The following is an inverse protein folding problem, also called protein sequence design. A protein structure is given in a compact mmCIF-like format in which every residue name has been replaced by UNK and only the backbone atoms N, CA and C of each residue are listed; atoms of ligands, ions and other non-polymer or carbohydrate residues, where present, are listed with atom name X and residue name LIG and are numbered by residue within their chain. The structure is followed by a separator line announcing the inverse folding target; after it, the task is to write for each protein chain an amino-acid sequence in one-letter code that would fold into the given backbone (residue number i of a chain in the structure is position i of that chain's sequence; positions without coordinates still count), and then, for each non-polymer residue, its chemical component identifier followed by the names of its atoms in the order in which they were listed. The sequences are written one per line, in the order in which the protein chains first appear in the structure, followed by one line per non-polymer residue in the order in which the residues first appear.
data_IF_331847811299
#
_entry.id   IF_331847811299
#
_cell.length_a   1.000
_cell.length_b   1.000
_cell.length_c   1.000
_cell.angle_alpha   90.00
_cell.angle_beta   90.00
_cell.angle_gamma   90.00
#
_symmetry.space_group_name_H-M   'P 1'
#
loop_
_entity.id
_entity.type
_entity.pdbx_description
1 polymer ?
#
# COMPACT_ATOMS: atom_id res chain seq x y z
N UNK A 1 21.62 -0.79 4.57
CA UNK A 1 21.69 -0.94 2.77
C UNK A 1 22.62 -0.69 2.38
N UNK A 2 23.53 -1.28 1.74
CA UNK A 2 24.52 -0.59 1.28
C UNK A 2 24.39 -0.26 -0.74
N UNK A 3 25.20 0.53 -1.34
CA UNK A 3 24.97 0.94 -2.60
C UNK A 3 25.20 -0.15 -3.46
N UNK A 4 25.63 -1.26 -3.05
CA UNK A 4 25.50 -2.41 -3.94
C UNK A 4 23.94 -3.28 -4.31
N UNK A 5 23.67 -2.96 -2.74
CA UNK A 5 22.33 -3.95 -2.64
C UNK A 5 21.01 -3.23 -3.27
N UNK A 6 21.46 -1.20 -3.68
CA UNK A 6 20.34 -0.73 -4.53
C UNK A 6 21.00 -0.99 -5.88
N UNK A 7 21.97 -1.01 -6.35
CA UNK A 7 22.31 -1.32 -7.46
C UNK A 7 22.15 -2.97 -7.90
N UNK A 8 22.09 -3.59 -6.94
CA UNK A 8 21.45 -5.24 -7.10
C UNK A 8 20.35 -5.69 -7.43
N UNK A 9 19.02 -4.15 -7.63
CA UNK A 9 17.52 -4.33 -8.18
C UNK A 9 16.95 -4.38 -6.71
N UNK A 10 16.89 -4.02 -5.88
CA UNK A 10 16.24 -3.87 -4.59
C UNK A 10 15.14 -2.33 -4.37
N UNK A 11 15.93 -1.51 -5.61
CA UNK A 11 15.50 -0.24 -5.81
C UNK A 11 15.83 0.70 -4.17
N UNK A 12 15.47 1.98 -4.61
CA UNK A 12 15.50 2.89 -3.57
C UNK A 12 14.95 2.27 -2.07
N UNK A 13 15.44 2.37 -1.01
CA UNK A 13 14.35 2.06 0.13
C UNK A 13 13.12 3.31 0.30
N UNK A 14 12.08 2.74 0.90
CA UNK A 14 11.00 3.03 1.35
C UNK A 14 10.00 2.97 2.54
N UNK A 15 9.43 3.47 2.79
CA UNK A 15 8.62 3.36 4.13
C UNK A 15 6.85 3.33 3.56
N UNK A 16 6.22 2.77 4.16
CA UNK A 16 4.59 2.57 3.96
C UNK A 16 4.25 3.08 4.96
N UNK A 17 3.27 3.54 5.38
CA UNK A 17 1.86 3.84 6.35
C UNK A 17 0.61 3.74 6.03
N UNK A 18 -0.23 2.92 6.49
CA UNK A 18 -1.49 2.23 6.36
C UNK A 18 -2.38 3.11 7.53
N UNK A 19 -3.39 4.15 6.92
CA UNK A 19 -4.07 4.68 8.29
C UNK A 19 -5.57 4.24 7.73
N UNK A 20 -6.49 4.35 8.88
CA UNK A 20 -8.09 3.57 8.93
C UNK A 20 -8.42 5.76 8.56
N UNK A 21 -9.19 6.21 7.97
CA UNK A 21 -9.85 7.25 7.47
C UNK A 21 -11.24 7.17 7.20
N UNK A 22 -11.40 8.35 7.98
CA UNK A 22 -13.39 8.54 7.56
C UNK A 22 -13.60 9.65 6.69
N UNK A 23 -14.61 10.00 5.88
CA UNK A 23 -14.87 10.90 5.26
C UNK A 23 -15.41 11.98 6.00
N UNK A 24 -14.71 13.00 5.52
CA UNK A 24 -15.38 14.09 6.25
C UNK A 24 -16.61 15.17 6.70
N UNK A 25 -17.27 14.37 5.50
CA UNK A 25 -18.78 14.79 5.08
C UNK A 25 -19.65 13.72 5.62
N UNK A 26 -19.16 12.26 5.77
CA UNK A 26 -19.52 11.25 6.84
C UNK A 26 -19.02 9.84 7.24
N UNK A 27 -18.89 9.99 8.39
CA UNK A 27 -17.69 9.18 9.30
C UNK A 27 -18.64 7.87 9.26
N UNK A 28 -19.77 7.34 8.77
CA UNK A 28 -19.74 5.75 8.44
C UNK A 28 -19.26 5.79 6.85
N UNK A 29 -18.66 6.27 6.24
CA UNK A 29 -17.64 6.33 5.10
C UNK A 29 -16.68 5.83 5.72
N UNK A 30 -16.11 4.73 5.97
CA UNK A 30 -14.19 4.25 6.49
C UNK A 30 -13.66 4.19 4.79
N UNK A 31 -12.11 4.15 4.98
CA UNK A 31 -11.64 3.89 4.21
C UNK A 31 -10.13 3.83 4.75
N UNK A 32 -9.07 2.89 3.63
CA UNK A 32 -8.18 2.68 3.92
C UNK A 32 -7.15 3.98 3.58
N UNK A 33 -6.40 4.80 3.80
CA UNK A 33 -5.10 5.68 3.02
C UNK A 33 -4.02 4.73 3.36
N UNK A 34 -3.10 4.65 1.91
CA UNK A 34 -1.71 4.18 2.16
C UNK A 34 -1.13 5.44 1.47
N UNK A 35 0.66 4.91 1.98
CA UNK A 35 1.22 6.36 1.76
C UNK A 35 2.57 5.64 1.52
N UNK A 36 2.84 5.47 0.52
CA UNK A 36 4.52 4.97 -0.21
C UNK A 36 5.29 6.21 -0.29
N UNK A 37 6.54 6.24 0.53
CA UNK A 37 7.10 7.22 0.30
C UNK A 37 9.07 6.95 0.47
N UNK A 38 9.68 7.62 -0.80
CA UNK A 38 10.91 7.01 -0.69
C UNK A 38 11.97 7.93 0.85
N UNK A 39 12.72 6.72 1.66
CA UNK A 39 13.89 7.33 2.81
C UNK A 39 14.72 7.12 2.04
N UNK A 40 15.16 8.23 3.33
CA UNK A 40 17.22 8.07 2.78
C UNK A 40 17.69 6.77 3.21
N UNK A 41 18.82 6.56 2.73
CA UNK A 41 19.42 5.13 3.05
C UNK A 41 20.58 5.52 4.26
N UNK A 42 20.80 4.11 5.09
CA UNK A 42 20.55 4.44 6.44
C UNK A 42 22.47 4.62 6.47
N UNK A 43 22.50 5.66 7.17
CA UNK A 43 23.78 7.01 7.57
C UNK A 43 23.47 7.99 6.51
N UNK A 44 22.30 8.00 5.46
CA UNK A 44 22.57 9.54 5.34
C UNK A 44 21.41 10.23 5.63
N UNK A 45 20.54 9.88 6.54
CA UNK A 45 19.64 10.93 6.89
C UNK A 45 19.94 12.22 6.88
N UNK A 46 21.25 12.70 7.94
CA UNK A 46 21.29 13.73 8.29
C UNK A 46 22.46 14.49 7.45
N UNK A 47 22.64 14.16 6.19
CA UNK A 47 23.39 14.68 5.00
C UNK A 47 22.76 15.97 5.23
N UNK A 48 23.34 17.05 4.59
CA UNK A 48 22.69 18.42 3.84
C UNK A 48 21.59 17.89 2.74
N UNK A 49 20.82 19.25 2.45
CA UNK A 49 19.76 18.88 1.90
C UNK A 49 20.11 18.99 0.36
N UNK A 50 21.05 19.36 -0.22
CA UNK A 50 21.39 18.80 -1.77
C UNK A 50 22.20 17.61 -1.73
N UNK A 51 22.58 16.96 -1.04
CA UNK A 51 22.93 15.34 -1.42
C UNK A 51 22.07 14.38 -0.85
N UNK A 52 20.82 14.84 0.11
CA UNK A 52 19.45 14.18 0.09
C UNK A 52 19.12 14.46 -1.48
N UNK A 53 18.73 15.12 -1.48
CA UNK A 53 17.85 15.28 -2.89
C UNK A 53 18.68 15.43 -4.03
N UNK A 54 19.80 14.94 -4.53
CA UNK A 54 20.70 14.63 -5.73
C UNK A 54 20.67 12.65 -5.64
N UNK A 55 19.96 12.16 -4.60
CA UNK A 55 19.53 10.57 -4.10
C UNK A 55 17.74 10.21 -4.60
N UNK A 56 17.18 11.35 -4.55
CA UNK A 56 15.60 11.02 -5.46
C UNK A 56 15.95 10.31 -6.46
N UNK A 57 14.98 8.97 -6.47
CA UNK A 57 14.87 7.85 -7.12
C UNK A 57 13.50 8.32 -7.88
N UNK A 58 13.46 8.20 -9.04
CA UNK A 58 12.23 8.16 -9.94
C UNK A 58 11.13 7.62 -9.07
N UNK A 59 9.74 7.86 -9.88
CA UNK A 59 8.77 7.01 -8.62
C UNK A 59 8.37 5.43 -9.01
N UNK A 60 8.72 4.81 -7.53
CA UNK A 60 8.54 3.66 -7.62
C UNK A 60 7.21 3.06 -8.23
N UNK A 61 7.04 2.07 -9.34
CA UNK A 61 5.49 1.74 -9.08
C UNK A 61 5.43 0.60 -8.56
N UNK A 62 4.21 0.78 -7.98
CA UNK A 62 3.32 -0.47 -6.40
C UNK A 62 2.30 -0.99 -6.91
N UNK A 63 2.26 -2.05 -7.44
CA UNK A 63 1.94 -3.52 -7.51
C UNK A 63 0.35 -3.07 -7.12
N UNK A 64 0.11 -2.64 -6.13
CA UNK A 64 -1.22 -2.16 -5.34
C UNK A 64 -2.17 -1.41 -6.08
N UNK A 65 -1.18 -0.13 -6.41
CA UNK A 65 -1.89 0.82 -6.87
C UNK A 65 -2.26 0.94 -8.36
N UNK A 66 -1.19 -0.34 -8.95
CA UNK A 66 -1.25 -0.81 -10.36
C UNK A 66 -2.88 -1.42 -10.75
N UNK A 67 -2.65 -2.44 -9.31
CA UNK A 67 -3.48 -3.57 -9.51
C UNK A 67 -5.24 -2.98 -9.46
N UNK A 68 -4.96 -2.11 -8.61
CA UNK A 68 -6.48 -1.54 -8.09
C UNK A 68 -6.89 -0.46 -8.93
N UNK A 69 -6.23 -0.07 -9.88
CA UNK A 69 -6.34 1.40 -11.28
C UNK A 69 -7.06 -0.29 -12.39
N UNK A 70 -6.81 -0.80 -12.35
CA UNK A 70 -6.85 -1.91 -13.34
C UNK A 70 -8.17 -3.05 -13.01
N UNK A 71 -8.36 -3.11 -11.96
CA UNK A 71 -9.70 -3.91 -11.37
C UNK A 71 -10.49 -2.84 -11.17
N UNK A 72 -10.81 -1.30 -10.75
CA UNK A 72 -11.53 -0.23 -11.15
C UNK A 72 -12.21 -0.59 -12.73
N UNK A 73 -11.24 -0.20 -13.54
CA UNK A 73 -11.27 -0.13 -15.10
C UNK A 73 -12.00 -1.48 -15.40
N UNK A 74 -11.73 -2.43 -14.56
CA UNK A 74 -12.69 -3.44 -15.34
C UNK A 74 -13.82 -3.68 -13.91
N UNK A 75 -14.63 -2.95 -13.43
CA UNK A 75 -15.74 -2.52 -12.77
C UNK A 75 -15.68 -3.68 -11.84
N UNK A 76 -14.71 -4.56 -11.41
CA UNK A 76 -14.71 -6.02 -10.76
C UNK A 76 -15.27 -5.49 -9.52
N UNK A 77 -16.46 -6.43 -8.82
CA UNK A 77 -17.31 -6.51 -8.02
C UNK A 77 -16.96 -6.81 -6.73
N UNK A 78 -15.55 -7.83 -6.51
CA UNK A 78 -15.03 -8.24 -5.55
C UNK A 78 -14.02 -7.60 -4.81
N UNK A 79 -13.84 -6.46 -5.22
CA UNK A 79 -12.87 -5.83 -4.36
C UNK A 79 -12.87 -4.51 -4.09
N UNK A 80 -12.09 -4.06 -3.39
CA UNK A 80 -12.60 -2.41 -2.45
C UNK A 80 -12.15 -1.94 -3.71
N UNK A 81 -13.17 -0.40 -3.50
CA UNK A 81 -12.79 0.15 -5.31
C UNK A 81 -11.84 1.20 -4.56
N UNK A 82 -10.81 1.50 -5.38
CA UNK A 82 -9.69 2.66 -5.48
C UNK A 82 -10.69 4.28 -5.51
N UNK A 83 -10.64 4.29 -4.70
CA UNK A 83 -11.81 5.95 -4.01
C UNK A 83 -10.70 7.28 -4.88
N UNK A 84 -9.10 7.08 -4.45
CA UNK A 84 -8.66 7.94 -4.57
C UNK A 84 -7.17 7.86 -4.80
N UNK A 85 -6.13 8.57 -5.48
CA UNK A 85 -4.40 8.41 -5.77
C UNK A 85 -4.17 9.47 -6.25
N UNK A 86 -2.60 10.03 -5.58
CA UNK A 86 -1.72 11.14 -5.95
C UNK A 86 -0.67 9.99 -5.97
N UNK A 87 0.21 10.43 -6.95
CA UNK A 87 1.58 10.62 -6.90
C UNK A 87 2.44 11.84 -7.38
N UNK A 88 3.68 11.51 -7.12
CA UNK A 88 3.80 12.90 -6.44
C UNK A 88 5.66 12.77 -5.96
N UNK A 89 6.06 14.03 -5.51
CA UNK A 89 7.67 14.35 -4.99
C UNK A 89 7.19 14.38 -3.80
N UNK A 90 8.14 14.53 -3.19
CA UNK A 90 8.46 14.94 -1.33
C UNK A 90 9.09 16.41 -1.67
N UNK A 91 8.13 17.39 -1.00
CA UNK A 91 8.86 18.58 -0.76
C UNK A 91 9.71 18.96 -0.30
N UNK A 92 10.51 19.95 0.35
CA UNK A 92 12.23 20.52 0.63
C UNK A 92 12.52 20.03 1.92
N UNK A 93 11.16 20.13 2.42
CA UNK A 93 10.88 19.58 4.08
C UNK A 93 10.79 17.65 4.18
N UNK A 94 10.63 17.19 3.08
CA UNK A 94 10.59 15.65 2.99
C UNK A 94 11.84 15.04 3.81
N UNK A 95 11.78 13.74 4.47
CA UNK A 95 12.73 13.22 4.40
C UNK A 95 14.17 12.37 3.18
N UNK A 96 13.45 12.53 2.15
CA UNK A 96 14.13 12.20 0.92
C UNK A 96 13.98 13.42 -0.07
N UNK A 97 14.07 14.86 0.19
CA UNK A 97 13.92 15.99 -1.07
C UNK A 97 13.79 15.22 -2.31
N UNK A 98 12.87 15.73 -3.25
CA UNK A 98 12.24 15.55 -4.18
C UNK A 98 12.16 14.21 -4.30
N UNK A 99 12.44 13.24 -3.68
CA UNK A 99 12.13 11.82 -3.56
C UNK A 99 10.26 11.21 -3.98
N UNK A 100 10.28 10.19 -4.27
CA UNK A 100 8.85 10.10 -4.55
C UNK A 100 7.58 9.91 -3.64
N UNK A 101 6.57 10.33 -3.31
CA UNK A 101 5.68 9.56 -2.58
C UNK A 101 4.43 9.52 -3.54
N UNK A 102 3.35 8.35 -2.88
CA UNK A 102 2.21 7.97 -3.50
C UNK A 102 1.35 7.69 -2.28
N UNK A 103 -0.14 8.45 -2.38
CA UNK A 103 -0.89 8.25 -1.97
C UNK A 103 -2.12 7.21 -2.44
N UNK A 104 -2.83 6.73 -1.70
CA UNK A 104 -3.44 5.84 -2.58
C UNK A 104 -4.68 5.60 -1.23
N UNK A 105 -6.06 5.42 -1.89
CA UNK A 105 -7.46 5.82 -0.93
C UNK A 105 -7.98 4.77 -1.47
N UNK A 106 -8.85 3.74 -0.50
CA UNK A 106 -9.79 2.73 -1.14
C UNK A 106 -10.62 2.42 -0.29
N UNK A 107 -11.60 1.53 -0.19
CA UNK A 107 -13.11 1.36 0.57
C UNK A 107 -12.64 0.38 1.34
N UNK A 108 -12.98 0.69 3.13
CA UNK A 108 -12.62 -0.40 3.71
C UNK A 108 -14.29 -1.21 4.21
N UNK A 109 -13.97 -2.38 3.11
CA UNK A 109 -15.19 -3.59 2.80
C UNK A 109 -15.98 -3.74 4.12
N UNK A 110 -16.84 -3.85 4.67
CA UNK A 110 -17.64 -4.33 5.80
C UNK A 110 -16.91 -5.72 6.12
N UNK A 111 -17.03 -6.43 7.58
CA UNK A 111 -16.41 -7.35 8.22
C UNK A 111 -15.03 -6.79 8.59
N UNK A 112 -14.48 -8.00 8.68
CA UNK A 112 -13.08 -7.94 9.79
C UNK A 112 -12.37 -8.69 9.54
N UNK A 113 -11.08 -8.46 9.54
CA UNK A 113 -10.04 -9.19 8.66
C UNK A 113 -9.48 -10.31 9.26
N UNK A 114 -9.55 -11.52 8.55
CA UNK A 114 -8.60 -12.09 9.20
C UNK A 114 -6.91 -12.26 9.99
N UNK A 115 -6.75 -12.25 10.99
CA UNK A 115 -5.24 -12.25 10.90
C UNK A 115 -4.38 -13.42 10.70
N UNK A 116 -3.62 -13.03 10.08
CA UNK A 116 -2.62 -14.66 9.33
C UNK A 116 -2.77 -15.41 10.73
N UNK A 117 -2.07 -15.28 11.75
CA UNK A 117 -2.09 -16.28 12.89
C UNK A 117 -3.38 -16.93 13.35
N UNK A 118 -4.38 -15.82 13.68
CA UNK A 118 -6.08 -16.44 13.28
C UNK A 118 -6.13 -17.57 12.37
N UNK A 119 -5.71 -17.46 11.10
CA UNK A 119 -6.16 -18.49 9.90
C UNK A 119 -5.18 -19.54 10.08
N UNK A 120 -4.00 -19.50 10.43
CA UNK A 120 -3.15 -20.22 10.10
C UNK A 120 -2.74 -20.98 11.17
N UNK A 121 -3.61 -20.68 12.71
CA UNK A 121 -3.71 -21.69 13.49
C UNK A 121 -4.03 -23.00 13.71
N UNK A 122 -3.03 -24.00 13.68
CA UNK A 122 -3.43 -25.32 13.64
C UNK A 122 -5.00 -25.90 14.01
N UNK A 123 -5.86 -25.09 14.73
CA UNK A 123 -7.13 -25.37 15.06
C UNK A 123 -7.91 -24.67 14.34
N UNK A 124 -7.50 -23.58 13.64
CA UNK A 124 -8.38 -23.23 13.08
C UNK A 124 -8.79 -23.69 10.82
N UNK A 125 -8.98 -25.09 11.28
CA UNK A 125 -8.74 -26.02 10.43
C UNK A 125 -10.41 -25.66 9.91
N UNK A 126 -11.52 -26.01 11.30
CA UNK A 126 -12.88 -25.77 10.61
C UNK A 126 -12.93 -23.82 9.84
N UNK A 127 -12.33 -22.81 10.06
CA UNK A 127 -12.89 -21.68 10.00
C UNK A 127 -12.13 -21.83 8.63
N UNK A 128 -11.00 -22.57 8.07
CA UNK A 128 -10.25 -22.41 6.75
C UNK A 128 -11.40 -22.95 5.92
N UNK A 129 -12.08 -24.04 6.13
CA UNK A 129 -12.81 -24.90 5.71
C UNK A 129 -14.09 -23.99 5.29
N UNK A 130 -14.68 -23.18 6.42
CA UNK A 130 -16.05 -22.23 6.14
C UNK A 130 -15.46 -21.01 4.83
N UNK A 131 -14.17 -20.87 5.35
CA UNK A 131 -14.03 -19.94 4.36
C UNK A 131 -14.16 -20.31 2.54
N UNK A 132 -13.45 -21.57 2.88
CA UNK A 132 -13.07 -22.25 1.05
C UNK A 132 -14.75 -22.44 0.52
N UNK A 133 -15.38 -22.62 1.76
CA UNK A 133 -17.01 -23.26 0.85
C UNK A 133 -17.16 -21.66 0.95
N UNK A 134 -17.40 -20.34 1.55
CA UNK A 134 -18.29 -19.03 0.99
C UNK A 134 -17.66 -18.77 -0.05
N UNK A 135 -16.33 -18.86 -0.38
CA UNK A 135 -15.84 -18.87 -1.95
C UNK A 135 -15.82 -19.47 -3.19
N UNK A 136 -16.27 -20.69 -2.83
CA UNK A 136 -16.65 -21.63 -3.68
C UNK A 136 -18.46 -21.43 -3.70
N UNK A 137 -19.51 -21.25 -3.14
CA UNK A 137 -20.58 -20.49 -3.29
C UNK A 137 -20.54 -19.32 -4.15
N UNK A 138 -19.81 -18.33 -4.00
CA UNK A 138 -19.86 -16.95 -4.68
C UNK A 138 -19.22 -17.53 -6.46
N UNK A 139 -18.18 -18.53 -6.64
CA UNK A 139 -17.56 -18.84 -8.10
C UNK A 139 -18.41 -19.57 -8.30
N UNK A 140 -19.12 -20.42 -8.27
CA UNK A 140 -20.27 -21.37 -8.67
C UNK A 140 -21.67 -20.67 -9.26
N UNK A 141 -21.49 -19.29 -8.57
CA UNK A 141 -22.74 -18.37 -8.89
C UNK A 141 -22.96 -17.47 -9.86
N UNK A 142 -21.61 -17.40 -10.62
CA UNK A 142 -20.68 -16.60 -11.39
C UNK A 142 -20.63 -17.30 -12.77
#
# INVERSE_FOLDING_TARGET
MTKWEIDGGAGPPFAVFKYLCHSATDSDKKAFMRIYFQIPIAGTEYQRFEVRQQRAAPPRKHRELDVLKDLKLQKCPVVPTLLAYKEGKQGNNGLDPEGYMTYLVWDKVPGESLSQDELWDPKSGPLREAVRVKFRDVWEYV
#
